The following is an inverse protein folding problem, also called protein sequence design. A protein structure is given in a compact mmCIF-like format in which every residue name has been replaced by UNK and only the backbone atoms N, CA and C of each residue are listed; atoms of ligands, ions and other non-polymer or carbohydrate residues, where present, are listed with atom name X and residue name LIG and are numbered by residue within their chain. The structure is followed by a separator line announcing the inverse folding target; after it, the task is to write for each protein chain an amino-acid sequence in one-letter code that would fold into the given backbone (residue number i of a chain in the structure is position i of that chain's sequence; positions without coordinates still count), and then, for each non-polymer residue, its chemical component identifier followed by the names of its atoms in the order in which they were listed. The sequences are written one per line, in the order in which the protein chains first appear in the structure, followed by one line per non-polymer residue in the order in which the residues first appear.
data_IF_274577532531
#
_entry.id   IF_274577532531
#
_cell.length_a   1.000
_cell.length_b   1.000
_cell.length_c   1.000
_cell.angle_alpha   90.00
_cell.angle_beta   90.00
_cell.angle_gamma   90.00
#
_symmetry.space_group_name_H-M   'P 1'
#
loop_
_entity.id
_entity.type
_entity.pdbx_description
1 polymer ?
#
# COMPACT_ATOMS: atom_id res chain seq x y z
N UNK A 1 5.00 -25.25 -8.24
CA UNK A 1 5.69 -24.30 -8.10
C UNK A 1 6.60 -23.69 -7.20
N UNK A 2 7.80 -23.38 -7.63
CA UNK A 2 9.17 -23.49 -6.72
C UNK A 2 8.82 -21.90 -5.99
N UNK A 3 9.24 -21.30 -4.53
CA UNK A 3 8.86 -20.20 -4.00
C UNK A 3 9.52 -19.10 -5.01
N UNK A 4 10.40 -19.05 -5.38
CA UNK A 4 11.05 -18.03 -5.91
C UNK A 4 10.57 -17.32 -7.27
N UNK A 5 10.17 -18.88 -7.98
CA UNK A 5 9.07 -18.58 -9.65
C UNK A 5 7.70 -17.82 -9.01
N UNK A 6 7.12 -18.53 -7.62
CA UNK A 6 5.78 -17.47 -7.84
C UNK A 6 6.25 -16.58 -7.29
N UNK A 7 7.12 -16.21 -6.79
CA UNK A 7 7.59 -14.37 -6.25
C UNK A 7 8.04 -13.69 -7.57
N UNK A 8 8.49 -14.39 -8.37
CA UNK A 8 9.19 -14.15 -9.94
C UNK A 8 7.68 -13.58 -10.36
N UNK A 9 6.57 -14.94 -10.51
CA UNK A 9 5.47 -14.81 -11.38
C UNK A 9 5.10 -13.31 -10.86
N UNK A 10 4.71 -13.10 -9.58
CA UNK A 10 4.03 -12.09 -8.80
C UNK A 10 4.82 -10.67 -9.23
N UNK A 11 5.67 -10.66 -8.87
CA UNK A 11 6.67 -9.57 -9.21
C UNK A 11 6.06 -8.87 -10.72
N UNK A 12 6.43 -9.69 -11.73
CA UNK A 12 6.26 -9.63 -12.87
C UNK A 12 4.67 -9.36 -13.92
N UNK A 13 4.26 -9.79 -13.14
CA UNK A 13 2.79 -9.67 -13.33
C UNK A 13 2.09 -8.02 -12.30
N UNK A 14 2.92 -7.88 -11.88
CA UNK A 14 2.47 -6.35 -11.10
C UNK A 14 3.28 -5.56 -10.83
N UNK A 15 4.37 -5.62 -11.46
CA UNK A 15 5.38 -4.42 -11.50
C UNK A 15 6.02 -4.39 -9.72
N UNK A 16 6.59 -5.79 -9.22
CA UNK A 16 6.81 -5.73 -7.90
C UNK A 16 5.56 -5.21 -6.94
N UNK A 17 4.68 -4.89 -7.55
CA UNK A 17 3.22 -4.62 -6.63
C UNK A 17 3.33 -2.62 -6.62
N UNK A 18 4.89 -2.40 -7.23
CA UNK A 18 4.71 -0.38 -7.30
C UNK A 18 3.93 0.23 -7.65
N UNK A 19 3.20 -0.16 -9.05
CA UNK A 19 1.76 -0.13 -9.64
C UNK A 19 0.50 0.51 -8.22
N UNK A 20 0.05 -0.84 -7.81
CA UNK A 20 -0.70 -0.58 -6.44
C UNK A 20 -0.56 0.52 -4.89
N UNK A 21 0.97 0.05 -4.95
CA UNK A 21 1.80 1.65 -4.15
C UNK A 21 1.44 2.90 -4.44
N UNK A 22 1.79 3.14 -5.86
CA UNK A 22 1.68 4.43 -6.73
C UNK A 22 0.25 4.56 -6.24
N UNK A 23 -0.86 4.34 -6.70
CA UNK A 23 -2.55 4.28 -6.66
C UNK A 23 -2.73 4.74 -5.37
N UNK A 24 -2.25 3.85 -4.12
CA UNK A 24 -2.47 3.93 -2.53
C UNK A 24 -1.52 5.24 -2.21
N UNK A 25 -0.42 5.64 -2.51
CA UNK A 25 -0.15 7.25 -2.62
C UNK A 25 -0.57 7.99 -2.87
N UNK A 26 -1.11 8.25 -4.03
CA UNK A 26 -2.18 9.43 -4.66
C UNK A 26 -3.56 9.20 -3.87
N UNK A 27 -4.32 8.46 -3.68
CA UNK A 27 -5.37 8.23 -2.82
C UNK A 27 -4.99 8.98 -1.29
N UNK A 28 -3.85 8.63 -0.65
CA UNK A 28 -3.47 9.15 0.19
C UNK A 28 -3.49 10.78 0.20
N UNK A 29 -2.52 11.33 -0.82
CA UNK A 29 -2.75 12.32 -0.89
C UNK A 29 -3.89 13.44 -1.55
N UNK A 30 -5.23 12.73 -2.30
CA UNK A 30 -6.34 13.27 -2.38
C UNK A 30 -7.08 13.29 -1.03
N UNK A 31 -6.70 12.12 0.06
CA UNK A 31 -7.56 11.88 1.40
C UNK A 31 -7.12 13.36 1.89
N UNK A 32 -5.20 13.43 1.81
CA UNK A 32 -4.81 14.90 2.86
C UNK A 32 -5.82 16.17 2.20
N UNK A 33 -5.83 16.08 0.59
CA UNK A 33 -6.62 17.45 -0.02
C UNK A 33 -7.76 17.38 0.69
N UNK A 34 -8.82 16.11 1.15
CA UNK A 34 -10.08 16.08 1.52
C UNK A 34 -10.20 16.64 3.00
N UNK A 35 -9.01 16.58 3.30
CA UNK A 35 -8.81 16.91 4.64
C UNK A 35 -8.62 18.77 5.06
N UNK A 36 -8.03 18.99 4.15
CA UNK A 36 -7.67 20.25 4.32
C UNK A 36 -8.90 21.18 3.50
N UNK A 37 -9.63 20.70 2.50
CA UNK A 37 -10.14 21.90 1.60
C UNK A 37 -11.83 21.39 2.50
N UNK A 38 -12.54 20.36 3.33
CA UNK A 38 -13.44 19.85 3.41
C UNK A 38 -13.79 19.33 5.16
N UNK A 39 -13.05 18.08 5.63
CA UNK A 39 -13.19 17.69 6.96
C UNK A 39 -12.79 16.77 6.94
N UNK A 40 -12.11 15.77 8.30
CA UNK A 40 -11.30 15.22 8.69
C UNK A 40 -12.44 13.83 8.53
N UNK A 41 -13.53 13.54 8.57
CA UNK A 41 -14.17 12.95 8.79
C UNK A 41 -14.37 12.16 7.21
N UNK A 42 -14.83 13.05 6.18
CA UNK A 42 -14.55 12.63 4.58
C UNK A 42 -12.78 12.48 3.92
N UNK A 43 -12.77 13.17 4.55
CA UNK A 43 -10.76 12.48 4.69
C UNK A 43 -10.71 11.17 5.12
N UNK A 44 -11.38 10.58 6.40
CA UNK A 44 -11.25 9.26 6.84
C UNK A 44 -11.73 8.71 5.43
N UNK A 45 -13.10 8.66 5.18
CA UNK A 45 -13.95 8.13 4.31
C UNK A 45 -13.51 8.15 2.78
N UNK A 46 -12.70 9.05 1.91
CA UNK A 46 -11.94 8.71 1.42
C UNK A 46 -10.51 7.85 1.04
N UNK A 47 -10.08 7.96 2.10
CA UNK A 47 -9.04 6.83 2.24
C UNK A 47 -9.51 5.64 2.36
N UNK A 48 -10.50 5.43 3.16
CA UNK A 48 -11.46 3.97 3.33
C UNK A 48 -11.70 3.75 1.31
N UNK A 49 -13.06 4.29 1.00
CA UNK A 49 -13.35 4.22 -0.34
C UNK A 49 -12.54 3.72 -1.30
N UNK A 50 -11.41 4.78 -1.75
CA UNK A 50 -10.31 4.97 -2.45
C UNK A 50 -9.33 4.02 -2.38
N UNK A 51 -9.40 3.34 -0.84
CA UNK A 51 -8.57 2.11 -0.66
C UNK A 51 -9.02 0.68 -1.45
N UNK A 52 -10.11 0.75 -2.03
CA UNK A 52 -11.50 -0.13 -2.01
C UNK A 52 -11.00 -0.45 -4.00
N UNK A 53 -10.20 0.97 -4.30
CA UNK A 53 -10.09 0.92 -5.65
C UNK A 53 -8.57 0.79 -6.05
N UNK A 54 -7.91 0.55 -5.17
CA UNK A 54 -6.08 0.24 -4.81
C UNK A 54 -5.80 -1.03 -5.97
N UNK A 55 -6.27 -1.98 -6.15
CA UNK A 55 -6.52 -2.69 -6.30
C UNK A 55 -6.95 -3.00 -8.01
N UNK A 56 -8.08 -2.58 -8.63
CA UNK A 56 -8.45 -2.91 -9.77
C UNK A 56 -7.74 -1.51 -10.65
N UNK A 57 -7.55 -0.10 -9.93
CA UNK A 57 -6.52 0.61 -11.05
C UNK A 57 -5.28 0.49 -10.90
N UNK A 58 -4.44 -0.48 -9.91
CA UNK A 58 -3.05 -0.97 -10.22
C UNK A 58 -2.98 -1.97 -11.08
N UNK A 59 -3.88 -3.10 -11.55
CA UNK A 59 -4.16 -3.83 -12.40
C UNK A 59 -4.03 -3.26 -13.64
N UNK A 60 -5.22 -2.33 -13.67
CA UNK A 60 -5.26 -1.58 -15.20
C UNK A 60 -3.98 -0.59 -15.29
N UNK A 61 -3.09 -0.13 -14.37
CA UNK A 61 -2.13 0.47 -14.71
C UNK A 61 -0.95 -0.66 -15.33
N UNK A 62 -0.83 -1.37 -14.39
CA UNK A 62 -0.06 -2.74 -15.12
C UNK A 62 0.27 -3.18 -16.15
N UNK A 63 -1.53 -3.34 -16.51
CA UNK A 63 -1.67 -3.42 -17.76
C UNK A 63 -1.51 -2.09 -19.17
N UNK A 64 -1.11 -1.58 -18.53
CA UNK A 64 -1.06 -0.27 -19.70
C UNK A 64 0.19 -0.23 -19.56
N UNK A 65 1.42 -0.66 -18.50
CA UNK A 65 3.13 -1.20 -18.38
C UNK A 65 3.03 -2.03 -19.36
N UNK A 66 2.89 -2.64 -20.18
CA UNK A 66 2.57 -4.36 -21.28
C UNK A 66 3.16 -5.07 -20.01
N UNK A 67 2.86 -4.87 -18.62
CA UNK A 67 2.09 -6.37 -17.84
C UNK A 67 1.31 -7.01 -17.79
N UNK A 68 0.94 -8.58 -17.83
CA UNK A 68 -0.76 -9.05 -17.34
C UNK A 68 -1.45 -8.73 -16.76
N UNK A 69 -0.92 -7.92 -15.69
CA UNK A 69 -2.05 -7.27 -14.26
C UNK A 69 -2.94 -8.51 -13.75
N UNK A 70 -2.36 -10.02 -13.95
CA UNK A 70 -3.04 -11.01 -13.58
C UNK A 70 -1.47 -12.13 -13.57
N UNK A 71 -1.12 -12.74 -12.29
CA UNK A 71 -0.62 -14.08 -11.39
C UNK A 71 -1.32 -14.96 -12.38
N UNK A 72 -0.41 -16.23 -12.49
CA UNK A 72 -0.68 -17.88 -12.57
C UNK A 72 -1.82 -17.91 -12.06
N UNK A 73 -2.86 -18.28 -11.88
CA UNK A 73 -3.84 -19.36 -11.10
C UNK A 73 -3.13 -20.12 -10.10
N UNK A 74 -2.47 -21.06 -10.77
CA UNK A 74 -1.79 -21.87 -9.40
C UNK A 74 -0.97 -21.43 -8.67
N UNK A 75 -0.46 -20.46 -8.94
CA UNK A 75 0.65 -19.06 -8.02
C UNK A 75 0.05 -19.41 -6.31
N UNK A 76 0.21 -19.85 -5.47
CA UNK A 76 -0.02 -19.99 -4.07
C UNK A 76 0.09 -18.79 -3.03
N UNK A 77 1.09 -17.64 -3.74
CA UNK A 77 1.00 -16.34 -3.20
C UNK A 77 0.10 -15.18 -3.37
N UNK A 78 -1.04 -15.60 -4.25
CA UNK A 78 -2.08 -15.50 -4.75
C UNK A 78 -3.33 -15.09 -2.89
N UNK A 79 -3.04 -16.25 -2.44
CA UNK A 79 -3.81 -16.04 -1.60
C UNK A 79 -3.56 -15.63 -0.59
N UNK A 80 -1.98 -15.72 -0.15
CA UNK A 80 -1.57 -14.31 0.91
C UNK A 80 -1.82 -13.17 0.27
N UNK A 81 -1.61 -12.65 -0.81
CA UNK A 81 -2.38 -11.27 -0.95
C UNK A 81 -3.78 -11.22 -0.75
N UNK A 82 -4.79 -12.11 -0.57
CA UNK A 82 -5.78 -11.89 0.14
C UNK A 82 -6.00 -11.52 1.47
N UNK A 83 -5.27 -12.67 1.75
CA UNK A 83 -4.79 -13.04 3.12
C UNK A 83 -4.64 -11.84 4.17
N UNK A 84 -3.72 -11.36 3.33
CA UNK A 84 -3.18 -9.81 3.90
C UNK A 84 -4.28 -8.45 3.52
N UNK A 85 -4.56 -8.64 3.19
CA UNK A 85 -5.91 -7.81 3.19
C UNK A 85 -7.03 -7.66 4.16
N UNK A 86 -6.66 -8.52 5.21
CA UNK A 86 -7.26 -8.82 6.13
C UNK A 86 -6.83 -7.45 7.50
N UNK A 87 -5.96 -7.74 7.09
CA UNK A 87 -5.17 -6.70 8.18
C UNK A 87 -5.27 -5.13 7.72
N UNK A 88 -5.66 -4.91 6.33
CA UNK A 88 -6.21 -3.60 6.57
C UNK A 88 -7.88 -3.38 7.15
N UNK A 89 -8.49 -4.61 6.76
CA UNK A 89 -9.59 -4.29 6.99
C UNK A 89 -9.92 -4.00 8.78
N UNK A 90 -9.38 -4.74 9.40
CA UNK A 90 -8.87 -5.37 11.15
C UNK A 90 -8.81 -3.62 11.23
N UNK A 91 -7.21 -3.46 10.60
CA UNK A 91 -6.47 -2.06 10.94
C UNK A 91 -7.47 -0.99 10.56
N UNK A 92 -8.59 -0.32 9.34
CA UNK A 92 -9.13 0.29 9.47
C UNK A 92 -10.80 0.73 10.60
N UNK A 93 -11.18 -0.58 10.64
CA UNK A 93 -11.51 -0.70 12.16
C UNK A 93 -11.57 -0.20 13.35
N UNK A 94 -9.92 -0.57 13.57
CA UNK A 94 -9.11 0.04 14.48
C UNK A 94 -9.28 1.82 14.41
N UNK A 95 -8.91 2.15 13.54
CA UNK A 95 -8.40 3.57 12.85
C UNK A 95 -9.42 4.01 13.63
N UNK A 96 -10.75 4.08 12.69
CA UNK A 96 -12.57 4.39 12.79
C UNK A 96 -12.90 4.86 14.50
N UNK A 97 -12.53 3.48 14.94
CA UNK A 97 -13.23 3.37 16.20
C UNK A 97 -11.95 4.24 17.31
N UNK A 98 -10.97 4.42 17.18
CA UNK A 98 -10.32 5.76 17.74
C UNK A 98 -9.80 6.70 17.71
N UNK A 99 -10.23 6.83 16.36
CA UNK A 99 -10.81 8.46 15.57
C UNK A 99 -11.68 8.98 16.38
N UNK A 100 -12.60 8.35 16.96
CA UNK A 100 -13.86 8.68 17.92
C UNK A 100 -13.14 9.67 19.33
N UNK A 101 -11.98 9.30 20.13
CA UNK A 101 -11.33 9.53 21.18
C UNK A 101 -10.33 10.40 20.77
N UNK A 102 -9.34 10.90 19.49
CA UNK A 102 -8.92 11.36 19.21
C UNK A 102 -8.38 11.46 17.41
N UNK A 103 -8.92 12.24 16.61
CA UNK A 103 -9.31 12.12 15.23
C UNK A 103 -7.44 11.71 14.35
N UNK A 104 -6.68 13.26 15.29
CA UNK A 104 -5.00 13.18 15.05
C UNK A 104 -4.68 11.33 14.54
N UNK A 105 -5.19 10.70 15.82
CA UNK A 105 -4.36 9.03 15.30
C UNK A 105 -5.43 8.45 14.40
N UNK A 106 -6.23 8.57 13.78
CA UNK A 106 -6.45 7.88 12.54
C UNK A 106 -5.55 7.18 11.47
N UNK A 107 -4.72 8.65 10.71
CA UNK A 107 -3.50 8.37 9.86
C UNK A 107 -2.39 7.74 10.35
N UNK A 108 -2.14 8.19 11.37
CA UNK A 108 -0.65 7.57 11.97
C UNK A 108 -1.33 5.80 12.01
N UNK A 109 -2.54 5.18 12.80
CA UNK A 109 -2.50 3.89 12.76
C UNK A 109 -2.83 3.54 11.61
N UNK A 110 -3.05 4.18 10.64
CA UNK A 110 -3.50 3.65 8.90
C UNK A 110 -1.64 3.72 8.48
N UNK A 111 -0.79 3.89 8.87
CA UNK A 111 0.73 4.61 8.55
C UNK A 111 1.00 2.91 9.43
N UNK A 112 0.90 2.84 10.45
CA UNK A 112 1.29 1.38 11.00
C UNK A 112 0.55 0.51 10.35
N UNK A 113 -0.66 0.48 10.08
CA UNK A 113 -1.28 -1.00 9.68
C UNK A 113 -1.07 -0.92 8.18
N UNK A 114 -0.68 -0.59 7.15
CA UNK A 114 0.06 -0.39 6.01
C UNK A 114 1.11 -0.63 5.66
N UNK A 115 2.06 -0.12 6.55
CA UNK A 115 3.69 -0.57 6.88
C UNK A 115 3.71 -2.31 7.41
N UNK A 116 2.56 -2.66 8.36
CA UNK A 116 2.66 -4.40 8.97
C UNK A 116 2.44 -4.84 7.50
N UNK A 117 1.66 -4.30 6.77
CA UNK A 117 0.91 -5.16 5.15
C UNK A 117 2.20 -5.19 4.54
N UNK A 118 2.96 -3.83 4.42
CA UNK A 118 4.23 -4.24 3.31
C UNK A 118 5.42 -5.19 3.64
N UNK A 119 5.34 -5.67 4.80
CA UNK A 119 6.41 -6.72 5.00
C UNK A 119 5.96 -7.45 4.47
N UNK A 120 4.81 -8.33 4.36
CA UNK A 120 4.30 -9.03 3.74
C UNK A 120 4.86 -9.01 2.46
N UNK A 121 4.74 -7.98 1.42
CA UNK A 121 4.87 -7.93 0.27
C UNK A 121 6.35 -8.33 0.16
N UNK A 122 7.34 -8.40 0.63
CA UNK A 122 8.68 -8.57 0.59
C UNK A 122 8.73 -10.17 0.30
N UNK A 123 7.66 -11.02 1.57
CA UNK A 123 7.13 -12.26 0.84
C UNK A 123 6.54 -12.68 -0.77
N UNK A 124 5.43 -11.50 -0.78
CA UNK A 124 5.03 -11.88 -2.29
C UNK A 124 5.69 -11.37 -3.40
N UNK A 125 6.55 -10.59 -3.74
CA UNK A 125 7.21 -10.15 -4.53
C UNK A 125 8.55 -10.20 -4.92
N UNK A 126 9.56 -10.83 -4.01
CA UNK A 126 10.36 -11.26 -3.17
C UNK A 126 11.51 -9.75 -3.38
N UNK A 127 11.28 -8.59 -3.07
CA UNK A 127 11.43 -7.31 -3.11
C UNK A 127 11.58 -6.68 -1.50
N UNK A 128 12.92 -6.80 -1.14
CA UNK A 128 13.70 -6.19 0.23
C UNK A 128 13.30 -4.88 0.12
N UNK A 129 12.87 -4.07 -0.51
CA UNK A 129 12.68 -2.35 -0.17
C UNK A 129 11.10 -2.77 -0.23
N UNK A 130 10.65 -3.21 0.11
CA UNK A 130 9.06 -3.40 1.11
C UNK A 130 9.49 -3.50 2.69
N UNK A 131 10.61 -4.34 2.79
CA UNK A 131 10.92 -4.20 4.82
C UNK A 131 11.46 -2.59 4.95
N UNK A 132 12.39 -1.84 4.29
CA UNK A 132 12.14 -0.47 4.03
C UNK A 132 10.85 0.45 4.19
N UNK A 133 10.08 0.23 2.80
CA UNK A 133 8.93 0.91 3.12
C UNK A 133 8.10 0.65 4.60
N UNK A 134 8.05 -0.61 4.79
CA UNK A 134 7.11 -1.01 5.73
C UNK A 134 7.36 -0.16 7.13
N UNK A 135 9.05 -0.48 7.30
CA UNK A 135 9.78 0.05 8.68
C UNK A 135 9.03 1.48 8.38
N UNK A 136 9.36 2.11 7.37
CA UNK A 136 9.37 3.96 7.04
C UNK A 136 7.65 4.16 7.83
N UNK A 137 7.23 3.75 7.14
CA UNK A 137 5.48 3.85 7.42
C UNK A 137 5.41 3.86 9.04
N UNK A 138 5.87 2.31 9.75
CA UNK A 138 5.47 2.55 10.78
C UNK A 138 6.50 3.43 12.09
N UNK A 139 7.28 3.76 11.49
CA UNK A 139 8.13 4.67 12.34
C UNK A 139 7.78 5.82 12.44
N UNK A 140 6.95 6.16 11.01
CA UNK A 140 6.39 7.44 11.09
C UNK A 140 4.66 7.43 11.50
N UNK A 141 4.24 6.40 11.17
CA UNK A 141 3.12 6.33 12.50
C UNK A 141 3.68 6.61 14.27
N UNK A 142 4.28 5.95 14.42
CA UNK A 142 4.29 5.98 15.73
C UNK A 142 5.19 7.89 16.24
N UNK A 143 5.71 7.99 15.21
CA UNK A 143 6.24 9.95 15.35
C UNK A 143 5.67 10.80 15.43
N UNK A 144 4.50 10.27 14.46
CA UNK A 144 3.55 11.46 14.67
C UNK A 144 2.32 11.10 15.90
N UNK A 145 2.47 10.26 16.40
CA UNK A 145 1.90 10.03 17.95
C UNK A 145 1.97 10.92 18.62
N UNK A 146 3.48 10.44 18.82
CA UNK A 146 4.51 11.12 19.55
C UNK A 146 4.58 12.51 19.66
N UNK A 147 4.70 13.04 18.57
CA UNK A 147 4.89 14.77 18.38
C UNK A 147 3.56 15.25 18.74
N UNK A 148 2.30 14.70 18.54
CA UNK A 148 0.88 15.02 18.72
C UNK A 148 0.38 16.16 17.26
N UNK A 149 1.21 15.12 15.86
CA UNK A 149 0.92 15.45 14.92
C UNK A 149 -0.31 16.62 14.63
N UNK A 150 -0.63 17.23 13.55
CA UNK A 150 -1.83 17.20 13.34
C UNK A 150 -2.55 16.26 12.09
N UNK A 151 -3.62 15.82 12.27
CA UNK A 151 -4.18 15.16 11.48
C UNK A 151 -4.06 14.69 9.98
N UNK A 152 -4.08 15.92 9.15
CA UNK A 152 -3.34 16.07 7.72
C UNK A 152 -1.94 15.50 7.81
N UNK A 153 -0.92 15.77 8.47
CA UNK A 153 0.44 15.26 8.85
C UNK A 153 0.86 14.09 8.18
N UNK A 154 0.04 13.18 8.52
CA UNK A 154 0.05 11.77 8.75
C UNK A 154 -0.68 11.50 7.12
N UNK A 155 -1.30 11.82 6.66
CA UNK A 155 -1.68 11.62 5.35
C UNK A 155 -0.54 11.87 4.49
N UNK A 156 -0.36 13.08 4.51
CA UNK A 156 0.69 13.55 3.26
C UNK A 156 2.30 12.54 3.63
N UNK A 157 2.33 12.16 4.85
CA UNK A 157 3.87 11.35 4.89
C UNK A 157 3.56 10.13 4.35
N UNK A 158 2.22 9.57 4.30
CA UNK A 158 1.76 8.19 3.92
C UNK A 158 2.05 8.34 2.20
N UNK A 159 1.49 9.34 2.01
CA UNK A 159 1.00 9.61 -0.24
C UNK A 159 2.24 9.84 -0.41
N UNK A 160 3.38 10.60 0.11
CA UNK A 160 4.61 11.09 -0.58
C UNK A 160 5.26 9.66 -0.57
N UNK A 161 5.55 9.28 0.95
CA UNK A 161 6.70 8.27 1.15
C UNK A 161 6.01 6.97 0.19
N UNK A 162 4.82 6.36 0.09
CA UNK A 162 4.44 5.69 -1.04
C UNK A 162 4.98 5.77 -2.41
N UNK A 163 4.60 7.12 -2.79
CA UNK A 163 4.72 8.31 -4.58
C UNK A 163 6.29 7.69 -4.49
N UNK A 164 7.29 7.89 -3.48
CA UNK A 164 8.65 7.81 -3.87
C UNK A 164 9.17 6.51 -3.85
N UNK A 165 8.86 5.66 -3.00
CA UNK A 165 8.86 4.09 -2.79
C UNK A 165 8.37 3.58 -4.24
N UNK A 166 7.17 3.72 -4.49
CA UNK A 166 6.34 3.01 -6.07
C UNK A 166 7.45 3.41 -6.86
N UNK A 167 8.17 4.36 -7.40
CA UNK A 167 9.09 4.62 -8.48
C UNK A 167 10.57 3.70 -8.16
N UNK A 168 10.62 3.62 -7.13
CA UNK A 168 12.09 2.65 -7.39
C UNK A 168 11.42 1.24 -7.19
N UNK A 169 10.17 0.68 -6.78
CA UNK A 169 9.66 -0.77 -7.01
C UNK A 169 9.59 -1.35 -8.12
N UNK A 170 9.04 -0.13 -8.80
CA UNK A 170 8.77 0.02 -10.49
C UNK A 170 10.31 -0.29 -11.31
N UNK A 171 11.50 0.45 -10.67
CA UNK A 171 12.63 0.53 -11.33
C UNK A 171 12.87 -0.81 -11.09
N UNK A 172 12.78 -1.54 -9.92
CA UNK A 172 13.78 -2.62 -9.69
C UNK A 172 13.08 -4.02 -10.55
N UNK A 173 11.75 -3.55 -10.57
CA UNK A 173 10.81 -4.58 -11.67
C UNK A 173 10.75 -4.50 -12.95
N UNK A 174 11.50 -3.69 -13.41
CA UNK A 174 11.31 -2.80 -14.66
C UNK A 174 12.46 -4.10 -15.67
N UNK A 175 13.45 -4.25 -15.68
CA UNK A 175 13.96 -5.28 -16.37
C UNK A 175 13.54 -6.70 -16.08
N UNK A 176 12.60 -7.31 -15.13
CA UNK A 176 12.75 -8.67 -14.63
C UNK A 176 11.86 -9.45 -15.93
N UNK A 177 12.33 -9.99 -16.94
CA UNK A 177 11.43 -11.28 -17.77
C UNK A 177 10.97 -12.43 -17.00
N UNK A 178 9.97 -13.01 -17.29
CA UNK A 178 9.66 -14.75 -17.41
C UNK A 178 9.43 -14.73 -18.52
N UNK A 179 10.53 -16.01 -18.74
CA UNK A 179 9.71 -16.92 -19.88
C UNK A 179 9.25 -17.80 -19.22
N UNK A 180 7.79 -17.66 -19.68
CA UNK A 180 6.69 -18.60 -19.59
C UNK A 180 6.93 -19.48 -20.55
N UNK A 181 7.08 -20.70 -19.91
CA UNK A 181 7.37 -21.86 -20.46
C UNK A 181 5.75 -22.69 -20.74
#
# INVERSE_FOLDING_TARGET
MKFEEAQRNMNFSYFGGGTGVLVSGVIWCIAGGVALLYSNQLSMLALFFGGMFIHPLAMLFSKTLKRPGNHSPDNPLGKLALESTVILFVGFFLAFYVAKLQVEWFYPIMLMIIGVRYLVFNTLYGLKTYWALGALLMISGILCILSGADFVIGAFIGGVTEIVFSFVIITQSKDLTVNIA
#
